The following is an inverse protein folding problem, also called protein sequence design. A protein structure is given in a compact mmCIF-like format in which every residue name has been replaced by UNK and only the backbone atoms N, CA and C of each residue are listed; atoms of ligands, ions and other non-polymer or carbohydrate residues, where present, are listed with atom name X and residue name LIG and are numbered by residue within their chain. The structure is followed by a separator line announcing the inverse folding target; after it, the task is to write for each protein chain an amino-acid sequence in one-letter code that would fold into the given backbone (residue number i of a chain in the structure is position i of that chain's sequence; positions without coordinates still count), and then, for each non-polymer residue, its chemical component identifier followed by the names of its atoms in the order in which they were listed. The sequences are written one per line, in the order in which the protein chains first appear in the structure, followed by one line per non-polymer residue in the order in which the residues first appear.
data_IF_095400564920
#
_entry.id   IF_095400564920
#
_cell.length_a   1.000
_cell.length_b   1.000
_cell.length_c   1.000
_cell.angle_alpha   90.00
_cell.angle_beta   90.00
_cell.angle_gamma   90.00
#
_symmetry.space_group_name_H-M   'P 1'
#
loop_
_entity.id
_entity.type
_entity.pdbx_description
1 polymer ?
#
# COMPACT_ATOMS: atom_id res chain seq x y z
N UNK A 1 78.82 -34.43 -29.43
CA UNK A 1 77.45 -33.29 -30.09
C UNK A 1 76.63 -33.63 -30.31
N UNK A 2 76.06 -34.82 -30.37
CA UNK A 2 74.79 -35.07 -30.44
C UNK A 2 73.44 -35.44 -29.11
N UNK A 3 74.51 -35.28 -27.90
CA UNK A 3 73.72 -35.03 -26.50
C UNK A 3 73.08 -33.41 -26.16
N UNK A 4 74.04 -32.83 -26.75
CA UNK A 4 73.54 -31.48 -26.59
C UNK A 4 73.18 -30.67 -27.78
N UNK A 5 72.53 -31.38 -28.75
CA UNK A 5 71.58 -30.95 -30.01
C UNK A 5 70.00 -31.15 -29.35
N UNK A 6 70.19 -32.42 -28.56
CA UNK A 6 68.47 -33.13 -28.28
C UNK A 6 68.29 -32.70 -26.40
N UNK A 7 69.30 -31.76 -26.19
CA UNK A 7 69.05 -30.53 -24.78
C UNK A 7 68.41 -29.86 -25.35
N UNK A 8 68.83 -29.08 -26.31
CA UNK A 8 68.24 -28.01 -26.75
C UNK A 8 67.63 -27.83 -27.56
N UNK A 9 66.90 -28.82 -28.43
CA UNK A 9 65.86 -29.12 -28.92
C UNK A 9 64.33 -29.80 -27.75
N UNK A 10 64.78 -30.33 -26.74
CA UNK A 10 63.80 -30.51 -25.39
C UNK A 10 63.33 -28.94 -25.06
N UNK A 11 64.71 -28.33 -24.98
CA UNK A 11 64.12 -26.66 -24.41
C UNK A 11 63.79 -25.58 -25.21
N UNK A 12 63.82 -25.97 -26.60
CA UNK A 12 63.03 -25.16 -27.24
C UNK A 12 61.41 -25.81 -27.50
N UNK A 13 60.97 -27.03 -27.62
CA UNK A 13 59.67 -27.70 -27.67
C UNK A 13 59.13 -27.35 -26.16
N UNK A 14 59.73 -27.10 -24.90
CA UNK A 14 59.02 -26.27 -24.11
C UNK A 14 58.77 -25.28 -24.08
N UNK A 15 59.51 -24.40 -24.41
CA UNK A 15 58.76 -22.98 -24.86
C UNK A 15 57.85 -22.48 -25.74
N UNK A 16 58.34 -23.32 -26.43
CA UNK A 16 56.78 -23.00 -27.63
C UNK A 16 55.68 -24.04 -26.80
N UNK A 17 55.70 -25.10 -26.15
CA UNK A 17 54.62 -25.24 -25.35
C UNK A 17 54.13 -24.21 -23.98
N UNK A 18 54.94 -23.81 -23.40
CA UNK A 18 54.41 -22.97 -22.47
C UNK A 18 54.23 -21.56 -23.36
N UNK A 19 54.68 -20.85 -24.41
CA UNK A 19 54.24 -20.10 -25.31
C UNK A 19 52.55 -20.15 -25.78
N UNK A 20 52.30 -21.30 -26.41
CA UNK A 20 51.01 -21.87 -26.25
C UNK A 20 49.87 -22.01 -25.28
N UNK A 21 50.74 -22.09 -23.96
CA UNK A 21 49.49 -22.36 -22.35
C UNK A 21 49.31 -20.37 -22.28
N UNK A 22 50.27 -20.01 -22.47
CA UNK A 22 49.91 -18.27 -21.80
C UNK A 22 49.37 -18.14 -22.87
N UNK A 23 48.88 -18.08 -24.19
CA UNK A 23 48.32 -17.96 -25.36
C UNK A 23 46.75 -18.26 -24.66
N UNK A 24 46.75 -19.41 -24.52
CA UNK A 24 45.26 -20.17 -24.30
C UNK A 24 44.88 -19.72 -23.10
N UNK A 25 45.78 -19.51 -21.88
CA UNK A 25 44.79 -18.93 -20.58
C UNK A 25 44.65 -17.25 -21.11
N UNK A 26 45.72 -16.49 -21.72
CA UNK A 26 45.06 -14.87 -21.86
C UNK A 26 43.65 -15.53 -22.75
N UNK A 27 43.54 -15.68 -23.73
CA UNK A 27 42.42 -15.85 -24.14
C UNK A 27 40.87 -16.66 -23.77
N UNK A 28 41.33 -17.16 -22.77
CA UNK A 28 40.15 -17.55 -21.78
C UNK A 28 40.16 -16.49 -20.44
N UNK A 29 40.72 -15.64 -19.97
CA UNK A 29 40.76 -14.90 -19.21
C UNK A 29 39.69 -13.81 -20.11
N UNK A 30 40.54 -13.17 -21.32
CA UNK A 30 39.64 -12.31 -22.15
C UNK A 30 38.01 -12.42 -22.46
N UNK A 31 37.87 -14.42 -22.42
CA UNK A 31 36.14 -14.37 -22.62
C UNK A 31 35.79 -14.36 -21.74
N UNK A 32 36.48 -14.54 -20.17
CA UNK A 32 35.64 -14.40 -18.68
C UNK A 32 35.52 -13.44 -18.49
N UNK A 33 36.56 -12.29 -18.95
CA UNK A 33 36.01 -10.66 -19.02
C UNK A 33 34.92 -10.37 -19.51
N UNK A 34 34.79 -10.59 -20.77
CA UNK A 34 33.50 -9.97 -21.48
C UNK A 34 32.15 -10.39 -21.62
N UNK A 35 32.26 -12.14 -20.63
CA UNK A 35 31.05 -12.46 -19.83
C UNK A 35 31.12 -11.47 -18.59
N UNK A 36 31.86 -11.33 -17.90
CA UNK A 36 31.63 -10.38 -16.85
C UNK A 36 31.37 -9.20 -16.87
N UNK A 37 31.59 -8.29 -17.97
CA UNK A 37 31.41 -7.25 -18.08
C UNK A 37 29.85 -6.87 -18.95
N UNK A 38 29.79 -8.19 -19.49
CA UNK A 38 27.97 -8.38 -19.90
C UNK A 38 27.02 -8.66 -19.14
N UNK A 39 27.01 -9.22 -17.67
CA UNK A 39 27.09 -9.79 -16.59
C UNK A 39 26.60 -8.42 -16.46
N UNK A 40 27.76 -7.77 -15.23
CA UNK A 40 27.57 -6.67 -14.86
C UNK A 40 26.55 -5.48 -15.42
N UNK A 41 26.62 -5.33 -16.58
CA UNK A 41 25.63 -4.65 -17.76
C UNK A 41 24.15 -4.65 -17.51
N UNK A 42 23.91 -6.51 -17.71
CA UNK A 42 22.59 -6.53 -17.29
C UNK A 42 21.99 -6.66 -16.12
N UNK A 43 23.11 -6.73 -14.71
CA UNK A 43 22.57 -6.58 -13.68
C UNK A 43 22.46 -4.79 -13.29
N UNK A 44 23.44 -3.78 -14.09
CA UNK A 44 22.90 -2.35 -14.18
C UNK A 44 21.56 -2.48 -14.45
N UNK A 45 21.07 -2.72 -15.67
CA UNK A 45 19.82 -2.93 -16.30
C UNK A 45 18.97 -3.27 -15.41
N UNK A 46 18.84 -4.49 -14.77
CA UNK A 46 17.93 -5.19 -13.66
C UNK A 46 17.41 -3.72 -12.80
N UNK A 47 18.98 -3.40 -12.18
CA UNK A 47 18.48 -2.72 -11.11
C UNK A 47 17.74 -1.38 -11.29
N UNK A 48 18.35 -0.62 -12.83
CA UNK A 48 17.36 0.46 -12.85
C UNK A 48 16.25 0.52 -13.47
N UNK A 49 15.75 -0.79 -13.90
CA UNK A 49 14.72 -1.16 -13.75
C UNK A 49 13.12 -1.30 -12.76
N UNK A 50 14.22 -1.82 -11.50
CA UNK A 50 13.74 -1.92 -10.16
C UNK A 50 13.42 -0.81 -9.63
N UNK A 51 14.17 0.29 -9.66
CA UNK A 51 14.30 1.50 -9.13
C UNK A 51 13.00 2.02 -10.07
N UNK A 52 12.72 2.55 -10.95
CA UNK A 52 11.83 2.73 -11.94
C UNK A 52 10.15 2.21 -11.33
N UNK A 53 10.87 0.67 -11.18
CA UNK A 53 9.28 0.26 -10.75
C UNK A 53 8.47 0.45 -9.74
N UNK A 54 9.97 0.65 -8.76
CA UNK A 54 9.57 1.39 -6.70
C UNK A 54 9.27 2.62 -7.11
N UNK A 55 8.95 3.35 -7.39
CA UNK A 55 9.38 4.77 -8.00
C UNK A 55 7.95 4.52 -8.88
N UNK A 56 7.56 4.60 -9.56
CA UNK A 56 6.14 4.18 -9.89
C UNK A 56 4.93 3.82 -9.05
N UNK A 57 5.59 2.87 -8.40
CA UNK A 57 4.78 1.80 -7.37
C UNK A 57 4.38 3.30 -6.16
N UNK A 58 5.80 3.64 -5.42
CA UNK A 58 5.49 5.05 -4.55
C UNK A 58 4.29 5.72 -4.97
N UNK A 59 4.45 6.11 -6.21
CA UNK A 59 3.34 6.98 -6.58
C UNK A 59 2.10 6.98 -6.73
N UNK A 60 2.25 5.12 -7.46
CA UNK A 60 0.63 4.84 -7.33
C UNK A 60 -0.23 4.66 -5.79
N UNK A 61 0.61 4.81 -4.93
CA UNK A 61 0.43 4.57 -3.44
C UNK A 61 -0.29 5.37 -3.17
N UNK A 62 0.73 6.71 -2.88
CA UNK A 62 0.47 7.77 -2.62
C UNK A 62 -0.67 8.37 -3.33
N UNK A 63 -1.24 8.43 -4.71
CA UNK A 63 -2.56 8.63 -5.43
C UNK A 63 -3.70 8.11 -4.88
N UNK A 64 -3.45 6.56 -4.82
CA UNK A 64 -4.60 5.58 -3.71
C UNK A 64 -5.02 6.62 -2.51
N UNK A 65 -3.36 6.62 -1.54
CA UNK A 65 -3.75 6.89 -0.26
C UNK A 65 -4.47 8.13 -0.29
N UNK A 66 -4.07 9.47 -1.42
CA UNK A 66 -4.94 10.49 -1.57
C UNK A 66 -6.47 10.13 -2.18
N UNK A 67 -6.68 9.13 -2.17
CA UNK A 67 -8.43 8.86 -2.47
C UNK A 67 -9.33 8.21 -1.51
N UNK A 68 -8.67 7.63 -0.73
CA UNK A 68 -9.43 6.94 0.62
C UNK A 68 -9.24 8.04 1.89
N UNK A 69 -10.06 8.05 2.78
CA UNK A 69 -10.40 7.83 4.46
C UNK A 69 -10.35 7.22 4.79
N UNK A 70 -9.82 6.55 6.17
CA UNK A 70 -10.05 5.89 7.47
C UNK A 70 -10.96 6.73 8.18
N UNK A 71 -11.91 5.87 8.75
CA UNK A 71 -13.07 6.40 9.28
C UNK A 71 -13.15 5.67 10.67
N UNK A 72 -13.19 5.62 12.16
CA UNK A 72 -13.58 5.33 13.15
C UNK A 72 -15.29 5.20 13.32
N UNK A 73 -16.08 3.99 13.36
CA UNK A 73 -17.73 4.47 13.51
C UNK A 73 -17.74 3.09 14.32
N UNK A 74 -18.51 4.48 15.66
CA UNK A 74 -18.88 3.87 17.00
C UNK A 74 -20.59 3.99 16.84
N UNK A 75 -21.12 2.92 17.59
CA UNK A 75 -22.28 2.66 17.40
C UNK A 75 -22.71 2.11 18.94
N UNK A 76 -23.65 3.57 19.65
CA UNK A 76 -24.19 2.95 20.97
C UNK A 76 -25.18 2.95 20.94
N UNK A 77 -26.28 1.67 21.39
CA UNK A 77 -27.47 1.62 21.45
C UNK A 77 -28.29 1.92 22.81
N UNK A 78 -27.51 2.81 24.19
CA UNK A 78 -27.89 2.95 25.10
C UNK A 78 -27.31 1.74 26.12
N UNK A 79 -26.80 0.33 25.38
CA UNK A 79 -26.57 -1.07 26.08
C UNK A 79 -25.37 -1.34 26.24
N UNK A 80 -25.42 -1.46 24.28
CA UNK A 80 -23.46 -2.46 24.03
C UNK A 80 -22.87 -0.99 22.97
N UNK A 81 -22.19 -0.60 22.91
CA UNK A 81 -21.11 0.39 22.01
C UNK A 81 -20.44 -0.75 21.46
N UNK A 82 -20.25 -0.51 20.08
CA UNK A 82 -19.24 -1.20 19.34
C UNK A 82 -18.82 -0.07 18.14
N UNK A 83 -17.61 -0.34 18.10
CA UNK A 83 -16.51 0.55 16.93
C UNK A 83 -15.80 -0.34 16.09
N UNK A 84 -16.13 -0.05 15.00
CA UNK A 84 -15.55 -0.22 13.36
C UNK A 84 -14.50 0.49 12.81
N UNK A 85 -13.33 0.46 12.19
CA UNK A 85 -12.59 1.13 11.70
C UNK A 85 -13.13 0.61 10.21
N UNK A 86 -13.01 2.11 9.28
CA UNK A 86 -13.13 1.08 7.59
C UNK A 86 -12.73 2.54 6.86
N UNK A 87 -12.41 2.10 5.61
CA UNK A 87 -12.30 2.40 4.66
C UNK A 87 -12.87 3.32 4.02
N UNK A 88 -12.92 4.74 3.37
CA UNK A 88 -14.16 5.12 2.37
C UNK A 88 -13.60 5.91 1.53
N UNK A 89 -13.96 6.11 0.35
CA UNK A 89 -13.51 6.95 -0.71
C UNK A 89 -13.58 8.41 -0.02
N UNK A 90 -12.87 9.53 -0.07
CA UNK A 90 -13.49 10.70 -0.04
C UNK A 90 -14.05 11.77 -0.44
N UNK A 91 -14.83 11.95 0.26
CA UNK A 91 -16.18 12.66 0.28
C UNK A 91 -17.13 11.80 0.35
N UNK A 92 -17.16 10.43 1.43
CA UNK A 92 -18.35 10.11 1.39
C UNK A 92 -19.14 10.48 2.80
N UNK A 93 -20.20 9.84 2.89
CA UNK A 93 -21.16 10.84 4.02
C UNK A 93 -20.74 10.23 5.46
N UNK A 94 -21.19 10.65 6.34
CA UNK A 94 -21.62 9.87 8.01
C UNK A 94 -22.22 8.54 7.35
N UNK A 95 -23.52 8.62 6.99
CA UNK A 95 -24.79 7.93 6.52
C UNK A 95 -24.17 6.65 5.71
N UNK A 96 -22.94 6.95 4.48
CA UNK A 96 -22.21 5.83 3.93
C UNK A 96 -21.38 5.43 4.51
N UNK A 97 -20.80 5.78 5.48
CA UNK A 97 -19.81 5.25 6.76
C UNK A 97 -20.63 4.12 7.31
N UNK A 98 -21.80 4.89 7.85
CA UNK A 98 -22.53 3.87 8.78
C UNK A 98 -23.36 2.91 7.95
N UNK A 99 -23.76 2.78 7.44
CA UNK A 99 -24.11 1.36 6.35
C UNK A 99 -23.45 0.89 5.79
N UNK A 100 -22.34 0.73 5.94
CA UNK A 100 -21.00 0.42 5.50
C UNK A 100 -20.85 -1.05 7.15
N UNK A 101 -20.96 -0.80 8.10
CA UNK A 101 -20.88 -1.69 9.70
C UNK A 101 -22.51 -2.12 10.31
N UNK A 102 -23.86 -1.24 10.10
CA UNK A 102 -24.85 -1.29 9.97
C UNK A 102 -25.71 -1.59 9.06
N UNK A 103 -27.04 -2.26 9.30
CA UNK A 103 -28.42 -1.98 8.59
C UNK A 103 -28.96 -1.07 9.16
N UNK A 104 -29.04 -0.06 8.70
CA UNK A 104 -29.78 1.43 8.84
C UNK A 104 -31.27 1.44 8.12
N UNK A 105 -32.01 1.64 8.49
CA UNK A 105 -33.36 2.29 8.18
C UNK A 105 -33.75 3.45 8.18
N UNK A 106 -33.95 4.46 7.21
CA UNK A 106 -34.12 6.15 7.38
C UNK A 106 -35.31 6.59 6.54
N UNK A 107 -35.74 7.55 6.53
CA UNK A 107 -37.17 8.37 6.21
C UNK A 107 -36.39 9.54 5.57
N UNK A 108 -36.71 9.93 4.34
CA UNK A 108 -36.26 11.20 3.54
C UNK A 108 -37.25 12.62 3.66
N UNK A 109 -36.91 13.59 4.47
CA UNK A 109 -37.75 14.83 4.54
C UNK A 109 -37.00 15.62 3.37
N UNK A 110 -37.95 16.16 2.66
CA UNK A 110 -38.00 17.56 1.55
C UNK A 110 -37.22 18.41 2.46
N UNK A 111 -36.16 18.96 1.85
CA UNK A 111 -35.14 20.16 2.42
C UNK A 111 -34.39 19.95 3.78
N UNK A 112 -34.35 18.44 4.48
CA UNK A 112 -33.80 18.35 5.73
C UNK A 112 -32.94 17.01 5.39
N UNK A 113 -33.15 15.84 4.05
CA UNK A 113 -32.34 15.07 3.89
C UNK A 113 -32.61 13.69 4.79
N UNK A 114 -32.06 12.44 4.74
CA UNK A 114 -32.71 11.77 5.20
C UNK A 114 -31.76 11.36 7.11
N UNK A 115 -33.15 10.66 7.85
CA UNK A 115 -33.36 10.62 9.14
C UNK A 115 -33.26 9.09 9.19
N UNK A 116 -32.32 8.84 9.99
CA UNK A 116 -31.91 7.90 10.46
C UNK A 116 -32.99 7.32 11.97
N UNK A 117 -33.90 6.21 11.65
CA UNK A 117 -34.97 5.77 12.21
C UNK A 117 -34.24 4.58 13.40
N UNK A 118 -33.48 3.50 12.39
CA UNK A 118 -33.14 2.57 13.01
C UNK A 118 -31.90 2.39 12.46
N UNK A 119 -30.73 1.71 13.57
CA UNK A 119 -29.08 0.95 13.45
C UNK A 119 -29.80 -0.55 13.99
N UNK A 120 -29.62 -1.32 13.22
CA UNK A 120 -29.53 -3.21 13.39
C UNK A 120 -30.75 -3.16 14.32
N UNK A 121 -31.94 -2.55 13.70
CA UNK A 121 -33.38 -2.79 14.57
C UNK A 121 -33.98 -1.83 15.65
N UNK A 122 -32.67 -1.38 16.23
CA UNK A 122 -33.01 -0.44 17.48
C UNK A 122 -33.27 0.83 16.86
N UNK A 123 -34.51 1.37 17.58
CA UNK A 123 -35.20 2.62 17.17
C UNK A 123 -36.33 2.78 16.98
N UNK A 124 -37.25 3.69 16.76
CA UNK A 124 -38.67 3.86 17.12
C UNK A 124 -39.34 3.72 18.11
N UNK A 125 -38.53 4.29 19.05
CA UNK A 125 -39.08 4.43 20.77
C UNK A 125 -39.73 6.11 21.22
N UNK A 126 -40.78 6.00 21.24
CA UNK A 126 -41.57 7.47 21.32
C UNK A 126 -40.35 8.55 22.23
N UNK A 127 -39.85 9.22 22.17
CA UNK A 127 -39.32 10.16 22.64
C UNK A 127 -37.50 10.13 22.47
N UNK A 128 -37.26 8.96 21.89
CA UNK A 128 -35.64 8.40 21.31
C UNK A 128 -35.51 8.59 20.06
N UNK A 129 -33.87 9.17 19.85
CA UNK A 129 -33.56 9.14 18.19
C UNK A 129 -31.85 8.68 18.41
N UNK A 130 -31.88 8.24 17.20
CA UNK A 130 -30.17 7.97 17.05
C UNK A 130 -29.41 10.11 16.65
N UNK A 131 -28.73 9.87 17.52
CA UNK A 131 -28.04 11.57 17.62
C UNK A 131 -26.84 11.61 16.88
N UNK A 132 -26.18 12.13 16.60
CA UNK A 132 -24.97 11.95 15.92
C UNK A 132 -23.84 12.89 15.55
N UNK A 133 -22.45 12.39 16.61
CA UNK A 133 -20.86 13.14 17.24
C UNK A 133 -20.29 12.51 16.34
N UNK A 134 -19.26 13.60 16.41
CA UNK A 134 -18.03 13.47 15.49
C UNK A 134 -16.84 13.39 16.34
N UNK A 135 -15.98 13.41 16.40
CA UNK A 135 -14.42 13.57 17.56
C UNK A 135 -13.89 14.64 16.89
N UNK A 136 -13.57 16.19 17.95
CA UNK A 136 -12.90 16.98 17.31
C UNK A 136 -12.06 17.27 18.33
N UNK A 137 -10.71 16.86 18.03
CA UNK A 137 -9.59 16.30 18.77
C UNK A 137 -9.59 16.22 20.33
N UNK A 138 -10.31 16.72 21.17
CA UNK A 138 -10.22 16.84 22.64
C UNK A 138 -12.11 16.30 23.14
N UNK A 139 -12.95 16.48 21.95
CA UNK A 139 -14.02 15.57 22.97
C UNK A 139 -15.40 15.36 22.40
N UNK A 140 -16.09 14.37 22.14
CA UNK A 140 -17.61 14.19 21.16
C UNK A 140 -17.90 15.85 20.88
N UNK A 141 -18.69 15.78 19.91
CA UNK A 141 -19.43 17.32 19.41
C UNK A 141 -20.59 16.84 18.91
N UNK A 142 -21.93 17.13 19.39
CA UNK A 142 -23.13 16.97 18.63
C UNK A 142 -22.91 17.53 17.28
N UNK A 143 -23.60 16.99 16.03
CA UNK A 143 -22.95 17.10 14.58
C UNK A 143 -24.45 18.12 14.55
N UNK A 144 -24.05 19.46 14.06
CA UNK A 144 -24.94 20.43 13.60
C UNK A 144 -25.24 20.57 12.16
N UNK A 145 -25.35 19.20 11.71
CA UNK A 145 -25.86 18.54 9.87
C UNK A 145 -25.91 17.42 10.32
N UNK A 146 -26.77 16.80 9.22
CA UNK A 146 -27.60 15.28 9.38
C UNK A 146 -26.10 14.60 8.95
N UNK A 147 -26.40 13.45 8.88
CA UNK A 147 -25.13 12.09 8.69
C UNK A 147 -24.82 12.44 6.91
N UNK A 148 -25.81 12.38 6.63
CA UNK A 148 -26.04 12.69 4.84
C UNK A 148 -25.25 13.97 4.45
N UNK A 149 -25.50 14.57 5.34
CA UNK A 149 -24.87 16.20 4.80
C UNK A 149 -23.41 15.91 5.21
N UNK A 150 -22.93 14.88 6.25
CA UNK A 150 -21.52 15.07 7.19
C UNK A 150 -20.52 14.11 6.06
N UNK A 151 -19.42 15.10 5.15
CA UNK A 151 -18.29 14.46 5.08
C UNK A 151 -17.39 13.86 5.45
N UNK A 152 -16.98 12.58 5.93
CA UNK A 152 -16.14 11.96 6.57
C UNK A 152 -14.36 12.63 6.01
N UNK A 153 -13.76 13.11 6.72
CA UNK A 153 -12.77 13.38 6.88
C UNK A 153 -11.61 11.54 6.85
N UNK A 154 -10.10 11.97 6.84
CA UNK A 154 -9.35 11.15 7.26
C UNK A 154 -9.19 11.29 8.82
N UNK A 155 -9.23 9.97 9.45
CA UNK A 155 -8.70 9.93 10.66
C UNK A 155 -10.31 10.47 11.52
N UNK A 156 -11.22 10.91 11.06
CA UNK A 156 -12.42 10.87 11.61
C UNK A 156 -12.77 9.22 11.98
N UNK A 157 -13.48 9.82 13.72
CA UNK A 157 -14.45 9.26 14.21
C UNK A 157 -15.40 10.07 14.71
N UNK A 158 -16.56 8.85 14.15
CA UNK A 158 -17.77 9.13 14.23
C UNK A 158 -18.60 8.78 15.22
N UNK A 159 -19.28 8.76 16.10
CA UNK A 159 -20.59 8.07 16.92
C UNK A 159 -22.09 8.40 16.78
N UNK A 160 -22.84 7.54 16.68
CA UNK A 160 -24.44 7.52 16.82
C UNK A 160 -24.69 6.68 17.95
N UNK A 161 -25.46 7.76 18.93
CA UNK A 161 -26.20 7.49 20.41
C UNK A 161 -27.11 7.21 19.78
N UNK A 162 -27.89 5.97 20.65
CA UNK A 162 -29.47 6.06 20.64
C UNK A 162 -29.73 6.55 22.10
N UNK A 163 -30.50 7.74 22.02
CA UNK A 163 -30.72 8.58 23.14
C UNK A 163 -31.98 9.34 23.04
N UNK A 164 -32.39 9.95 24.20
CA UNK A 164 -33.48 10.75 24.20
C UNK A 164 -33.01 12.27 24.62
#
# INVERSE_FOLDING_TARGET
MVKIERGVQAIVVIFVVLGMCLVYVGHQASVAQEQFDELEKKTNTIVDALHGIQETLQVRVSELENLIAECGVTIDNGTVATTETLYLTKGATALEALRRVAVVETTYYTGLGEFINKINGVGAETGKYWAFYYWNENDWRYAEVGAESYKVKDTDNIKFIYTS
#
